data_IF_758476544792
#
_entry.id   IF_758476544792
#
_cell.length_a   1.000
_cell.length_b   1.000
_cell.length_c   1.000
_cell.angle_alpha   90.00
_cell.angle_beta   90.00
_cell.angle_gamma   90.00
#
_symmetry.space_group_name_H-M   'P 1'
#
loop_
_entity.id
_entity.type
_entity.pdbx_description
1 polymer ?
#
# COMPACT_ATOMS: atom_id res chain seq x y z
N UNK A 1 1.03 -10.90 -3.93
CA UNK A 1 0.47 -9.64 -3.68
C UNK A 1 0.65 -8.83 -2.65
N UNK A 2 1.09 -9.42 -1.55
CA UNK A 2 2.05 -8.20 -0.43
C UNK A 2 3.15 -7.97 -1.25
N UNK A 3 3.96 -8.33 -2.15
CA UNK A 3 5.24 -7.80 -2.50
C UNK A 3 4.38 -6.99 -3.60
N UNK A 4 3.35 -7.09 -4.04
CA UNK A 4 2.89 -5.56 -4.99
C UNK A 4 2.66 -4.48 -4.58
N UNK A 5 2.14 -5.08 -3.48
CA UNK A 5 2.05 -3.70 -2.29
C UNK A 5 2.88 -3.07 -1.65
N UNK A 6 3.78 -3.77 -1.55
CA UNK A 6 5.14 -3.26 -0.74
C UNK A 6 6.07 -2.51 -2.55
N UNK A 7 6.36 -3.18 -3.30
CA UNK A 7 6.81 -2.48 -4.10
C UNK A 7 6.26 -1.17 -4.69
N UNK A 8 4.61 -0.90 -4.84
CA UNK A 8 4.06 0.28 -5.19
C UNK A 8 4.37 0.92 -4.21
N UNK A 9 4.36 0.91 -2.51
CA UNK A 9 4.43 1.89 -1.20
C UNK A 9 5.67 2.56 -1.48
N UNK A 10 6.86 1.62 -1.93
CA UNK A 10 7.85 2.12 -2.08
C UNK A 10 8.41 2.76 -3.03
N UNK A 11 7.73 2.87 -4.08
CA UNK A 11 7.92 3.75 -5.16
C UNK A 11 7.17 5.30 -4.78
N UNK A 12 6.17 5.41 -3.91
CA UNK A 12 5.18 6.11 -3.51
C UNK A 12 5.77 7.10 -2.57
N UNK A 13 6.99 6.34 -1.75
CA UNK A 13 7.60 7.00 -1.16
C UNK A 13 8.85 7.63 -1.67
N UNK A 14 9.51 7.27 -2.70
CA UNK A 14 11.03 7.15 -3.50
C UNK A 14 10.25 8.46 -4.08
N UNK A 15 9.29 8.66 -4.53
CA UNK A 15 9.06 9.92 -5.26
C UNK A 15 8.02 10.98 -4.58
N UNK A 16 8.09 11.23 -3.41
CA UNK A 16 7.72 12.18 -2.58
C UNK A 16 5.97 12.39 -2.67
N UNK A 17 5.47 11.36 -2.92
CA UNK A 17 4.00 11.08 -3.19
C UNK A 17 3.30 11.37 -1.87
N UNK A 18 3.88 10.52 -0.94
CA UNK A 18 3.37 10.01 0.35
C UNK A 18 4.34 10.24 1.08
N UNK A 19 4.36 10.66 2.96
CA UNK A 19 5.19 10.25 3.80
C UNK A 19 4.50 10.06 4.81
N UNK A 20 5.72 9.12 5.88
CA UNK A 20 5.06 8.78 7.51
C UNK A 20 4.28 7.40 6.93
N UNK A 21 3.18 7.00 7.79
CA UNK A 21 1.95 5.78 8.02
C UNK A 21 0.99 5.93 6.86
N UNK A 22 1.77 6.34 5.82
CA UNK A 22 1.17 6.99 4.77
C UNK A 22 0.07 6.15 4.67
N UNK A 23 -1.43 6.69 4.28
CA UNK A 23 -2.64 6.52 3.88
C UNK A 23 -3.34 4.52 3.89
N UNK A 24 -3.64 4.00 2.93
CA UNK A 24 -3.73 2.42 2.55
C UNK A 24 -3.52 2.09 0.96
N UNK A 25 -3.02 0.69 0.77
CA UNK A 25 -2.94 0.34 -0.55
C UNK A 25 -3.88 -0.99 -0.39
N UNK A 26 -4.76 -0.87 -1.62
CA UNK A 26 -5.67 -2.49 -1.84
C UNK A 26 -5.59 -3.09 -3.01
N UNK A 27 -5.52 -4.17 -3.59
CA UNK A 27 -5.70 -5.37 -4.68
C UNK A 27 -7.00 -5.78 -4.23
N UNK A 28 -7.71 -5.74 -5.36
CA UNK A 28 -8.81 -6.29 -5.77
C UNK A 28 -8.98 -7.82 -5.69
N UNK A 29 -9.44 -9.02 -5.23
CA UNK A 29 -9.51 -10.32 -5.15
C UNK A 29 -10.54 -11.14 -4.96
N UNK A 30 -10.95 -11.56 -6.57
CA UNK A 30 -12.26 -11.99 -6.79
C UNK A 30 -13.61 -10.65 -6.41
N UNK A 31 -14.08 -11.24 -5.46
CA UNK A 31 -15.50 -10.09 -5.24
C UNK A 31 -14.72 -9.48 -3.90
N UNK A 32 -14.19 -9.45 -3.40
CA UNK A 32 -13.59 -8.66 -2.20
C UNK A 32 -12.16 -7.87 -2.56
N UNK A 33 -11.54 -7.52 -1.29
CA UNK A 33 -10.00 -6.71 -1.81
C UNK A 33 -9.26 -7.04 -0.30
N UNK A 34 -7.96 -6.94 -0.51
CA UNK A 34 -6.74 -6.98 0.59
C UNK A 34 -6.54 -5.69 0.58
N UNK A 35 -6.38 -4.91 1.59
CA UNK A 35 -6.20 -4.07 1.70
C UNK A 35 -5.71 -3.94 3.44
N UNK A 36 -4.16 -2.49 3.10
CA UNK A 36 -3.30 -2.39 4.22
C UNK A 36 -4.04 -2.04 5.31
N UNK A 37 -3.17 -2.45 6.92
CA UNK A 37 -3.82 -2.41 8.34
C UNK A 37 -3.25 -0.75 8.80
N UNK A 38 -4.55 0.02 8.77
CA UNK A 38 -4.35 1.28 9.56
C UNK A 38 -3.13 1.20 10.44
N UNK A 39 -2.22 2.55 10.44
CA UNK A 39 -0.76 2.87 11.30
C UNK A 39 0.31 2.02 11.03
N UNK A 40 0.22 0.64 9.90
CA UNK A 40 1.34 -0.07 9.88
C UNK A 40 2.34 0.77 9.50
N UNK A 41 3.85 0.44 9.99
CA UNK A 41 5.06 0.83 9.85
C UNK A 41 5.66 0.05 8.10
#
# INVERSE_FOLDING_TARGET
MWQEIARFGKKLVEYGLVESHFGNISVRTGDGMLITRSGSA
#
